data_IF_482203147735
#
_entry.id   IF_482203147735
#
_cell.length_a   1.000
_cell.length_b   1.000
_cell.length_c   1.000
_cell.angle_alpha   90.00
_cell.angle_beta   90.00
_cell.angle_gamma   90.00
#
_symmetry.space_group_name_H-M   'P 1'
#
loop_
_entity.id
_entity.type
_entity.pdbx_description
1 polymer ?
#
# COMPACT_ATOMS: atom_id res chain seq x y z
N UNK A 1 -6.22 57.96 -62.30
CA UNK A 1 -6.42 59.41 -61.60
C UNK A 1 -7.14 59.60 -60.42
N UNK A 2 -6.67 59.15 -58.97
CA UNK A 2 -6.96 59.73 -57.34
C UNK A 2 -7.85 60.43 -57.53
N UNK A 3 -8.93 61.13 -56.74
CA UNK A 3 -8.87 62.07 -55.52
C UNK A 3 -9.51 61.38 -54.20
N UNK A 4 -8.67 61.79 -53.04
CA UNK A 4 -9.23 61.08 -51.87
C UNK A 4 -9.81 62.59 -51.70
N UNK A 5 -10.77 61.90 -50.78
CA UNK A 5 -11.65 63.58 -49.97
C UNK A 5 -12.95 62.91 -48.94
N UNK A 6 -12.35 62.38 -47.84
CA UNK A 6 -12.50 62.18 -46.69
C UNK A 6 -13.33 63.67 -46.76
N UNK A 7 -14.46 63.78 -45.58
CA UNK A 7 -15.16 64.30 -44.35
C UNK A 7 -16.16 63.22 -43.82
N UNK A 8 -15.50 62.72 -42.40
CA UNK A 8 -16.09 62.83 -41.12
C UNK A 8 -17.98 62.54 -41.06
N UNK A 9 -17.99 61.11 -40.21
CA UNK A 9 -19.54 61.01 -39.64
C UNK A 9 -18.77 60.26 -38.08
N UNK A 10 -19.30 60.89 -37.26
CA UNK A 10 -18.59 60.87 -35.50
C UNK A 10 -19.06 59.72 -34.68
N UNK A 11 -18.61 58.90 -34.21
CA UNK A 11 -19.12 57.98 -32.85
C UNK A 11 -20.26 57.02 -33.26
N UNK A 12 -18.94 55.67 -32.87
CA UNK A 12 -19.71 54.86 -31.71
C UNK A 12 -18.67 54.06 -31.12
N UNK A 13 -19.11 54.49 -29.67
CA UNK A 13 -18.54 53.78 -29.35
C UNK A 13 -17.31 53.03 -28.73
N UNK A 14 -16.32 53.67 -27.77
CA UNK A 14 -15.37 53.67 -27.06
C UNK A 14 -15.76 51.95 -26.66
N UNK A 15 -15.39 50.90 -27.23
CA UNK A 15 -15.17 49.84 -26.25
C UNK A 15 -14.08 49.55 -25.04
N UNK A 16 -14.87 49.82 -23.82
CA UNK A 16 -14.15 49.49 -22.84
C UNK A 16 -13.18 48.39 -22.89
N UNK A 17 -11.90 48.66 -23.05
CA UNK A 17 -10.79 47.92 -22.92
C UNK A 17 -10.92 47.34 -21.19
N UNK A 18 -11.90 46.13 -21.04
CA UNK A 18 -11.94 45.25 -19.64
C UNK A 18 -10.74 44.92 -19.47
N UNK A 19 -9.85 44.92 -18.66
CA UNK A 19 -8.67 44.14 -18.40
C UNK A 19 -8.86 42.89 -18.32
N UNK A 20 -8.49 42.01 -19.67
CA UNK A 20 -8.12 40.39 -19.68
C UNK A 20 -7.81 40.24 -18.38
N UNK A 21 -8.41 40.15 -17.50
CA UNK A 21 -8.18 38.92 -16.49
C UNK A 21 -7.51 37.56 -17.14
N UNK A 22 -5.61 37.63 -16.78
CA UNK A 22 -5.58 36.29 -17.17
C UNK A 22 -6.52 35.57 -17.19
N UNK A 23 -6.96 34.88 -18.55
CA UNK A 23 -7.90 33.99 -18.34
C UNK A 23 -6.85 32.31 -17.79
N UNK A 24 -6.49 32.25 -16.66
CA UNK A 24 -6.21 30.59 -16.35
C UNK A 24 -6.69 29.92 -16.96
N UNK A 25 -5.81 29.35 -17.72
CA UNK A 25 -6.17 28.10 -18.80
C UNK A 25 -7.15 27.34 -17.91
N UNK A 26 -8.25 26.87 -18.32
CA UNK A 26 -8.83 25.84 -17.71
C UNK A 26 -8.26 24.49 -18.16
N UNK A 27 -7.37 24.47 -17.21
CA UNK A 27 -6.41 22.78 -17.24
C UNK A 27 -7.58 21.87 -16.18
N UNK A 28 -8.13 21.23 -17.31
CA UNK A 28 -9.07 20.74 -17.03
C UNK A 28 -8.32 19.02 -16.48
N UNK A 29 -7.23 19.22 -16.43
CA UNK A 29 -6.95 17.90 -15.54
C UNK A 29 -6.38 17.90 -14.13
N UNK A 30 -7.03 18.96 -13.48
CA UNK A 30 -7.06 18.80 -12.02
C UNK A 30 -8.38 19.43 -11.14
N UNK A 31 -9.12 18.42 -10.89
CA UNK A 31 -10.10 18.63 -10.24
C UNK A 31 -10.33 20.16 -9.45
N UNK A 32 -11.49 20.58 -9.36
CA UNK A 32 -11.46 22.00 -8.56
C UNK A 32 -11.22 21.30 -7.31
N UNK A 33 -10.24 21.24 -6.98
CA UNK A 33 -10.38 21.00 -5.23
C UNK A 33 -10.33 22.53 -4.66
N UNK A 34 -11.47 22.05 -3.62
CA UNK A 34 -11.85 23.49 -3.02
C UNK A 34 -9.87 23.94 -2.41
N UNK A 35 -9.95 25.19 -1.98
CA UNK A 35 -9.06 25.60 -1.66
C UNK A 35 -8.79 25.38 -0.37
N UNK A 36 -9.70 25.07 0.42
CA UNK A 36 -9.81 24.78 1.76
C UNK A 36 -9.05 23.51 2.19
N UNK A 37 -9.15 22.52 1.26
CA UNK A 37 -9.07 21.31 1.35
C UNK A 37 -7.19 21.02 1.12
N UNK A 38 -6.93 22.16 -0.14
CA UNK A 38 -5.48 21.95 -0.43
C UNK A 38 -4.49 22.64 0.74
N UNK A 39 -5.13 23.68 1.81
CA UNK A 39 -4.71 24.33 2.98
C UNK A 39 -4.53 23.13 3.74
N UNK A 40 -5.67 22.53 4.23
CA UNK A 40 -5.86 21.29 5.14
C UNK A 40 -4.75 20.56 5.07
N UNK A 41 -4.40 19.94 3.86
CA UNK A 41 -3.63 18.69 2.97
C UNK A 41 -2.32 19.32 3.51
N UNK A 42 -1.79 20.15 3.16
CA UNK A 42 -0.40 21.09 3.44
C UNK A 42 0.03 20.90 5.45
N UNK A 43 -0.76 21.50 5.40
CA UNK A 43 -1.29 21.40 7.03
C UNK A 43 -0.79 19.81 7.57
N UNK A 44 -1.67 19.45 7.25
CA UNK A 44 -1.50 17.78 7.51
C UNK A 44 -0.32 17.25 7.21
N UNK A 45 0.28 17.28 6.19
CA UNK A 45 1.61 16.81 5.63
C UNK A 45 3.03 17.49 6.88
N UNK A 46 2.56 18.61 7.03
CA UNK A 46 3.93 19.68 7.74
C UNK A 46 3.50 18.99 8.69
N UNK A 47 2.49 18.60 9.78
CA UNK A 47 2.29 18.00 11.24
C UNK A 47 3.08 16.53 10.98
N UNK A 48 2.29 16.10 10.06
CA UNK A 48 3.03 14.57 10.21
C UNK A 48 4.89 14.51 9.98
N UNK A 49 5.27 15.43 9.37
CA UNK A 49 6.69 15.89 9.09
C UNK A 49 7.40 15.90 10.99
N UNK A 50 6.23 16.28 11.40
CA UNK A 50 6.78 16.91 12.56
C UNK A 50 6.86 16.03 13.62
N UNK A 51 5.40 15.14 13.37
CA UNK A 51 4.91 14.28 14.33
C UNK A 51 4.78 12.61 13.92
N UNK A 52 5.80 12.32 13.47
CA UNK A 52 5.25 10.87 12.45
C UNK A 52 4.83 9.80 13.46
N UNK A 53 5.12 9.92 14.83
CA UNK A 53 4.57 8.77 15.44
C UNK A 53 2.99 8.93 15.69
N UNK A 54 2.25 10.56 15.44
CA UNK A 54 0.93 10.22 16.32
C UNK A 54 0.47 9.92 14.68
N UNK A 55 -0.13 8.77 14.66
CA UNK A 55 -1.35 7.94 14.27
C UNK A 55 -2.67 9.29 13.86
N UNK A 56 -2.92 9.06 14.81
CA UNK A 56 -4.17 10.17 15.02
C UNK A 56 -4.00 11.17 13.29
N UNK A 57 -3.09 11.73 13.16
CA UNK A 57 -2.34 12.67 12.05
C UNK A 57 -3.19 11.87 10.70
N UNK A 58 -2.28 10.69 10.72
CA UNK A 58 -2.48 9.59 9.49
C UNK A 58 -4.13 9.43 9.27
N UNK A 59 -4.97 9.03 10.42
CA UNK A 59 -6.22 8.88 10.58
C UNK A 59 -6.87 10.22 9.60
N UNK A 60 -6.83 11.26 10.52
CA UNK A 60 -7.13 12.53 10.06
C UNK A 60 -6.85 12.71 8.62
N UNK A 61 -6.07 12.69 7.90
CA UNK A 61 -5.56 12.98 6.55
C UNK A 61 -5.75 11.80 5.91
N UNK A 62 -6.28 10.94 6.27
CA UNK A 62 -6.93 9.66 5.55
C UNK A 62 -8.66 10.75 5.25
N UNK A 63 -9.41 10.63 6.26
CA UNK A 63 -10.48 11.40 6.51
C UNK A 63 -10.35 12.75 5.37
N UNK A 64 -9.36 13.25 5.38
CA UNK A 64 -9.53 14.79 4.50
C UNK A 64 -9.51 13.94 2.83
N UNK A 65 -8.60 12.95 2.51
CA UNK A 65 -8.48 12.57 1.38
C UNK A 65 -9.77 11.84 0.82
N UNK A 66 -10.44 10.86 1.90
CA UNK A 66 -11.45 10.66 1.28
C UNK A 66 -12.84 11.60 0.85
N UNK A 67 -12.84 12.85 1.49
CA UNK A 67 -13.77 13.97 1.53
C UNK A 67 -13.57 14.74 0.21
N UNK A 68 -11.97 14.26 -0.13
CA UNK A 68 -11.50 15.09 -1.18
C UNK A 68 -11.95 14.28 -2.62
N UNK A 69 -11.75 13.57 -2.07
CA UNK A 69 -12.41 11.67 -3.44
C UNK A 69 -11.09 11.32 -3.72
N UNK A 70 -10.11 11.48 -2.97
CA UNK A 70 -8.74 10.67 -3.44
C UNK A 70 -8.89 9.56 -2.52
N UNK A 71 -9.61 8.08 -3.23
CA UNK A 71 -9.57 7.27 -2.18
C UNK A 71 -8.45 6.61 -2.31
N UNK A 72 -7.88 6.20 -2.71
CA UNK A 72 -6.17 5.78 -3.16
C UNK A 72 -5.35 6.20 -1.45
N UNK A 73 -5.28 7.89 -1.56
CA UNK A 73 -4.70 8.76 -0.36
C UNK A 73 -5.30 8.37 0.87
N UNK A 74 -6.58 8.35 0.43
CA UNK A 74 -7.47 8.08 1.94
C UNK A 74 -7.11 6.38 2.46
N UNK A 75 -7.22 5.31 1.84
CA UNK A 75 -6.76 4.19 2.51
C UNK A 75 -5.30 4.03 2.61
N UNK A 76 -4.32 4.79 2.10
CA UNK A 76 -2.86 4.62 2.29
C UNK A 76 -2.71 5.33 3.94
N UNK A 77 -3.56 6.68 4.22
CA UNK A 77 -3.33 6.90 5.17
C UNK A 77 -4.02 6.36 6.58
N UNK A 78 -5.04 5.61 6.36
CA UNK A 78 -6.00 4.62 7.13
C UNK A 78 -4.66 3.49 7.27
N UNK A 79 -4.58 2.99 6.60
CA UNK A 79 -3.53 1.85 6.66
C UNK A 79 -2.33 2.63 7.98
N UNK A 80 -1.25 3.70 7.31
CA UNK A 80 -0.70 4.15 8.28
C UNK A 80 -1.20 4.72 9.43
N UNK A 81 -2.36 4.65 10.38
CA UNK A 81 -2.96 4.73 11.32
C UNK A 81 -3.54 3.69 11.62
N UNK A 82 -3.18 2.77 11.67
CA UNK A 82 -3.67 1.42 11.89
C UNK A 82 -2.62 1.08 12.88
N UNK A 83 -1.14 1.32 12.89
CA UNK A 83 0.01 1.20 13.62
C UNK A 83 0.04 1.20 14.63
N UNK A 84 -0.33 0.33 15.67
CA UNK A 84 -0.19 1.01 17.15
C UNK A 84 -1.43 1.54 17.79
N UNK A 85 -2.71 1.16 16.86
CA UNK A 85 -4.02 1.88 17.36
C UNK A 85 -4.88 1.06 18.38
N UNK A 86 -5.79 1.45 18.65
CA UNK A 86 -6.03 0.98 20.02
C UNK A 86 -7.54 -0.02 19.34
N UNK A 87 -7.96 -1.02 19.84
CA UNK A 87 -9.18 -1.61 19.27
C UNK A 87 -10.37 -0.79 18.49
N UNK A 88 -11.09 0.48 19.49
CA UNK A 88 -11.66 1.28 19.34
C UNK A 88 -11.44 2.12 17.93
N UNK A 89 -9.86 2.70 18.17
CA UNK A 89 -9.36 3.49 16.82
C UNK A 89 -9.25 2.42 15.58
N UNK A 90 -8.98 1.35 15.83
CA UNK A 90 -8.69 0.26 14.56
C UNK A 90 -10.12 0.08 13.83
N UNK A 91 -11.21 -0.38 14.48
CA UNK A 91 -12.74 -0.54 13.96
C UNK A 91 -13.17 0.53 13.56
N UNK A 92 -12.92 2.07 13.99
CA UNK A 92 -13.27 3.39 13.32
C UNK A 92 -12.42 3.24 11.52
N UNK A 93 -11.49 3.06 11.82
CA UNK A 93 -10.12 3.59 11.06
C UNK A 93 -10.61 1.83 9.77
N UNK A 94 -10.93 1.01 10.04
CA UNK A 94 -11.71 0.25 9.66
C UNK A 94 -12.96 0.14 8.46
N UNK A 95 -13.64 0.63 9.46
CA UNK A 95 -15.33 1.61 9.50
C UNK A 95 -14.92 2.14 7.51
N UNK A 96 -13.82 3.27 7.98
CA UNK A 96 -13.69 4.36 7.24
C UNK A 96 -13.03 3.93 5.70
N UNK A 97 -12.38 2.77 5.87
CA UNK A 97 -11.78 1.96 4.78
C UNK A 97 -12.91 1.55 3.76
N UNK A 98 -14.11 0.70 4.88
CA UNK A 98 -15.18 0.42 4.01
C UNK A 98 -15.85 1.63 3.35
N UNK A 99 -16.58 2.55 3.92
CA UNK A 99 -16.77 3.71 2.93
C UNK A 99 -16.19 4.25 2.04
N UNK A 100 -14.56 4.02 1.88
CA UNK A 100 -13.82 4.14 1.03
C UNK A 100 -13.88 3.30 -0.13
N UNK A 101 -14.44 2.15 0.16
CA UNK A 101 -13.99 0.72 -0.59
C UNK A 101 -15.95 1.06 -1.40
N UNK A 102 -16.44 1.28 -0.69
CA UNK A 102 -18.23 0.78 -0.75
C UNK A 102 -17.99 2.97 -2.20
N UNK A 103 -17.21 3.41 -2.15
CA UNK A 103 -17.57 4.51 -2.96
C UNK A 103 -16.37 4.48 -4.17
N UNK A 104 -15.81 4.01 -3.84
CA UNK A 104 -15.21 3.04 -5.81
C UNK A 104 -15.50 2.19 -5.77
N UNK A 105 -16.59 1.64 -5.41
CA UNK A 105 -17.61 0.17 -6.05
C UNK A 105 -17.08 -0.62 -5.86
N UNK A 106 -15.55 -1.21 -4.96
CA UNK A 106 -15.48 -2.42 -4.37
C UNK A 106 -16.33 -3.13 -3.40
N UNK A 107 -17.58 -3.07 -3.83
CA UNK A 107 -18.49 -3.60 -2.58
C UNK A 107 -17.73 -4.86 -1.79
N UNK A 108 -16.97 -6.23 -2.80
CA UNK A 108 -16.76 -6.90 -1.71
C UNK A 108 -15.28 -6.26 -0.87
N UNK A 109 -14.84 -5.74 -1.00
CA UNK A 109 -13.86 -5.07 0.13
C UNK A 109 -14.70 -4.10 1.20
N UNK A 110 -15.43 -3.20 1.15
CA UNK A 110 -16.44 -2.90 1.45
C UNK A 110 -16.91 -3.95 2.25
N UNK A 111 -17.63 -4.56 2.08
CA UNK A 111 -18.33 -5.79 3.27
C UNK A 111 -17.17 -6.38 3.96
N UNK A 112 -16.32 -6.50 3.25
CA UNK A 112 -14.41 -6.99 4.23
C UNK A 112 -14.49 -6.26 5.29
N UNK A 113 -14.60 -5.01 5.06
CA UNK A 113 -13.61 -4.01 6.27
C UNK A 113 -14.68 -3.97 7.26
N UNK A 114 -15.93 -3.71 6.92
CA UNK A 114 -16.94 -3.37 7.91
C UNK A 114 -17.39 -4.81 8.52
N UNK A 115 -17.20 -6.00 8.31
CA UNK A 115 -16.97 -7.53 8.59
C UNK A 115 -15.75 -7.22 9.60
N UNK A 116 -14.73 -6.74 9.48
CA UNK A 116 -13.61 -6.64 10.04
C UNK A 116 -14.08 -5.75 11.47
N UNK A 117 -14.60 -4.24 11.41
CA UNK A 117 -15.11 -3.58 11.99
C UNK A 117 -16.02 -4.02 12.86
N UNK A 118 -16.67 -4.87 13.19
CA UNK A 118 -17.86 -5.20 13.93
C UNK A 118 -17.25 -6.49 14.59
N UNK A 119 -16.39 -6.89 14.19
CA UNK A 119 -15.70 -7.78 14.82
C UNK A 119 -14.99 -7.12 16.30
N UNK A 120 -14.47 -6.04 15.96
CA UNK A 120 -13.76 -4.86 17.34
C UNK A 120 -15.06 -4.38 17.96
N UNK A 121 -15.94 -4.01 17.36
CA UNK A 121 -16.89 -3.45 17.93
C UNK A 121 -18.62 -3.96 17.34
N UNK A 122 -19.16 -5.26 18.07
CA UNK A 122 -20.13 -6.14 17.63
C UNK A 122 -21.35 -5.04 17.54
N UNK A 123 -21.57 -4.08 18.33
CA UNK A 123 -22.93 -3.44 18.79
C UNK A 123 -22.89 -2.44 18.06
N UNK A 124 -21.97 -1.80 17.23
CA UNK A 124 -21.76 -0.69 16.32
C UNK A 124 -23.15 -0.35 15.16
N UNK A 125 -23.97 0.34 15.73
CA UNK A 125 -25.23 0.49 14.48
C UNK A 125 -25.07 1.16 12.82
N UNK A 126 -24.07 2.16 13.08
CA UNK A 126 -23.61 2.70 12.09
C UNK A 126 -22.75 1.86 11.21
N UNK A 127 -21.84 0.99 11.83
CA UNK A 127 -20.85 0.24 11.26
C UNK A 127 -22.16 -0.93 10.40
N UNK A 128 -22.82 -1.36 11.23
CA UNK A 128 -24.14 -2.76 10.92
C UNK A 128 -25.04 -2.30 9.47
N UNK A 129 -25.09 -0.87 9.65
CA UNK A 129 -25.92 -0.46 9.19
C UNK A 129 -25.49 -0.06 7.37
N UNK A 130 -24.11 0.26 7.54
CA UNK A 130 -23.39 0.31 6.27
C UNK A 130 -22.80 -0.90 5.73
N UNK A 131 -22.88 -1.78 6.67
CA UNK A 131 -22.06 -3.25 6.03
C UNK A 131 -23.31 -4.40 5.73
N UNK A 132 -24.61 -3.98 6.24
CA UNK A 132 -26.24 -4.23 5.24
C UNK A 132 -25.98 -3.69 4.10
N UNK A 133 -26.57 -2.45 3.94
CA UNK A 133 -25.71 -1.49 2.85
C UNK A 133 -25.60 -2.15 1.69
N UNK A 134 -23.88 -2.35 2.23
CA UNK A 134 -22.94 -2.75 0.64
C UNK A 134 -23.30 -4.22 0.82
N UNK A 135 -23.29 -5.26 1.39
CA UNK A 135 -23.80 -6.62 1.03
C UNK A 135 -25.37 -6.52 -0.03
N UNK A 136 -26.10 -5.60 0.28
CA UNK A 136 -27.63 -5.46 -0.46
C UNK A 136 -27.00 -4.88 -1.68
N UNK A 137 -25.88 -3.98 -1.91
CA UNK A 137 -25.76 -3.40 -2.97
C UNK A 137 -24.76 -4.73 -4.21
N UNK A 138 -24.07 -5.31 -3.49
CA UNK A 138 -22.91 -6.32 -3.28
C UNK A 138 -23.95 -7.45 -4.72
N UNK A 139 -25.06 -7.85 -3.96
CA UNK A 139 -25.95 -8.76 -4.15
C UNK A 139 -26.64 -8.43 -5.20
N UNK A 140 -27.07 -7.11 -5.34
CA UNK A 140 -27.60 -6.59 -6.57
C UNK A 140 -26.83 -6.44 -8.05
N UNK A 141 -25.40 -6.03 -7.98
CA UNK A 141 -24.71 -6.23 -9.22
C UNK A 141 -24.33 -7.44 -9.58
N UNK A 142 -24.48 -7.34 -10.68
CA UNK A 142 -24.75 -8.61 -11.84
C UNK A 142 -23.04 -9.12 -11.29
N UNK A 143 -23.07 -10.38 -11.52
CA UNK A 143 -21.44 -10.98 -11.03
C UNK A 143 -20.63 -10.47 -12.09
N UNK A 144 -19.72 -9.49 -11.22
CA UNK A 144 -18.22 -9.53 -12.47
C UNK A 144 -17.92 -10.43 -11.84
N UNK A 145 -17.12 -10.76 -13.01
CA UNK A 145 -15.52 -11.81 -13.30
C UNK A 145 -14.88 -10.93 -12.86
N UNK A 146 -13.74 -11.87 -11.37
CA UNK A 146 -13.48 -11.66 -10.50
C UNK A 146 -12.45 -10.57 -11.49
N UNK A 147 -12.03 -9.74 -10.87
CA UNK A 147 -10.60 -9.02 -11.80
C UNK A 147 -9.83 -9.02 -10.24
N UNK A 148 -9.51 -10.35 -9.79
CA UNK A 148 -8.14 -10.80 -9.09
C UNK A 148 -7.05 -9.46 -8.80
N UNK A 149 -7.41 -8.24 -9.21
CA UNK A 149 -6.19 -7.29 -8.57
C UNK A 149 -5.76 -7.92 -7.32
N UNK A 150 -4.86 -9.11 -7.08
CA UNK A 150 -4.15 -9.42 -6.16
C UNK A 150 -2.92 -8.04 -6.17
N UNK A 151 -3.39 -6.82 -5.39
CA UNK A 151 -2.42 -5.90 -5.16
C UNK A 151 -1.76 -6.51 -4.12
N UNK A 152 -1.01 -7.64 -4.09
CA UNK A 152 -0.24 -8.32 -2.89
C UNK A 152 1.26 -7.00 -2.91
N UNK A 153 0.82 -6.20 -2.24
CA UNK A 153 1.78 -4.92 -2.05
C UNK A 153 2.94 -6.28 -1.52
N UNK A 154 4.17 -5.54 -1.61
CA UNK A 154 5.74 -5.68 -1.30
C UNK A 154 5.58 -5.67 0.44
N UNK A 155 5.33 -6.62 1.26
CA UNK A 155 5.61 -7.20 2.78
C UNK A 155 6.55 -8.02 2.87
N UNK A 156 7.80 -7.88 2.71
CA UNK A 156 8.23 -9.27 3.41
C UNK A 156 8.35 -10.56 3.53
N UNK A 157 10.05 -10.55 2.56
CA UNK A 157 10.12 -12.22 2.22
C UNK A 157 11.65 -11.88 2.23
N UNK A 158 12.24 -11.38 4.06
CA UNK A 158 13.78 -11.45 4.26
C UNK A 158 13.33 -12.51 4.95
N UNK A 159 14.08 -13.89 4.42
CA UNK A 159 14.72 -15.05 4.83
C UNK A 159 14.67 -16.29 4.11
N UNK A 160 15.11 -16.73 3.23
CA UNK A 160 15.96 -17.45 2.67
C UNK A 160 16.83 -17.68 1.57
N UNK A 161 18.16 -17.23 1.81
CA UNK A 161 19.23 -17.76 0.91
C UNK A 161 20.30 -17.86 1.82
N UNK A 162 20.48 -18.81 2.48
CA UNK A 162 21.30 -20.16 2.61
C UNK A 162 21.64 -21.11 2.63
N UNK A 163 21.70 -21.83 1.20
CA UNK A 163 22.10 -22.68 0.40
C UNK A 163 22.83 -22.83 -1.14
N UNK A 164 23.10 -22.70 -1.00
CA UNK A 164 24.12 -23.16 -2.54
C UNK A 164 24.87 -22.07 -2.74
N UNK A 165 26.46 -22.28 -2.16
CA UNK A 165 27.61 -22.63 -2.46
C UNK A 165 28.84 -23.42 -1.84
N UNK A 166 28.93 -24.81 -2.25
CA UNK A 166 29.97 -25.27 -1.43
C UNK A 166 29.79 -26.92 -2.35
N UNK A 167 29.37 -27.11 -3.12
CA UNK A 167 30.09 -27.98 -4.33
C UNK A 167 31.07 -27.99 -5.67
N UNK A 168 31.98 -27.33 -5.71
CA UNK A 168 33.39 -27.18 -6.17
C UNK A 168 34.99 -26.89 -5.81
N UNK A 169 35.16 -27.74 -5.36
CA UNK A 169 36.71 -28.20 -5.24
C UNK A 169 37.17 -28.96 -4.12
N UNK A 170 37.20 -30.23 -4.21
CA UNK A 170 37.89 -31.38 -4.18
C UNK A 170 37.55 -32.43 -4.87
N UNK A 171 38.41 -32.30 -6.08
CA UNK A 171 38.96 -33.93 -6.93
C UNK A 171 40.31 -33.31 -7.10
N UNK A 172 41.06 -34.48 -5.85
CA UNK A 172 42.02 -34.72 -6.23
C UNK A 172 42.72 -34.86 -4.96
N UNK A 173 43.14 -36.41 -5.06
CA UNK A 173 44.36 -36.62 -4.42
C UNK A 173 43.76 -37.93 -2.91
N UNK A 174 43.28 -39.28 -3.57
CA UNK A 174 43.16 -40.49 -2.40
C UNK A 174 43.16 -41.75 -3.29
N UNK A 175 44.42 -41.95 -3.52
CA UNK A 175 44.08 -43.73 -4.16
C UNK A 175 45.61 -43.99 -4.00
N UNK A 176 45.50 -44.71 -2.30
CA UNK A 176 46.32 -45.88 -2.46
C UNK A 176 46.02 -46.33 -1.57
N UNK A 177 45.89 -47.77 -1.78
CA UNK A 177 46.02 -48.78 -0.89
C UNK A 177 45.46 -49.04 0.34
N UNK A 178 44.05 -50.02 0.57
CA UNK A 178 43.58 -50.77 1.10
C UNK A 178 44.81 -52.50 1.22
N UNK A 179 45.69 -53.00 1.78
CA UNK A 179 45.97 -53.93 2.18
C UNK A 179 46.61 -53.68 3.46
N UNK A 180 46.34 -54.36 4.20
CA UNK A 180 46.05 -55.75 5.04
C UNK A 180 45.13 -56.00 6.28
N UNK A 181 44.46 -56.77 6.31
CA UNK A 181 43.54 -57.28 7.79
C UNK A 181 43.09 -58.98 7.29
N UNK A 182 43.55 -59.58 7.07
CA UNK A 182 43.10 -60.92 6.75
C UNK A 182 44.32 -61.95 6.74
N UNK A 183 44.87 -62.26 7.53
CA UNK A 183 45.71 -63.49 7.99
C UNK A 183 45.47 -63.40 9.89
N UNK A 184 44.58 -63.77 10.08
CA UNK A 184 45.13 -64.70 11.51
C UNK A 184 45.98 -66.07 11.21
N UNK A 185 46.95 -66.50 11.64
CA UNK A 185 47.48 -67.34 12.14
C UNK A 185 48.77 -68.50 11.71
N UNK A 186 49.92 -68.67 12.62
CA UNK A 186 51.11 -68.94 12.34
C UNK A 186 52.22 -68.08 12.33
N UNK A 187 53.04 -67.64 13.58
CA UNK A 187 53.73 -68.07 13.84
C UNK A 187 54.12 -67.49 15.45
N UNK A 188 53.92 -68.00 16.85
CA UNK A 188 54.83 -68.86 17.54
C UNK A 188 55.26 -67.48 18.49
N UNK A 189 54.93 -66.79 19.54
CA UNK A 189 55.47 -68.04 21.14
C UNK A 189 57.09 -67.56 20.29
N UNK A 190 57.36 -66.60 21.55
CA UNK A 190 58.31 -66.01 22.00
C UNK A 190 57.99 -64.26 22.39
N UNK A 191 57.56 -63.70 23.28
CA UNK A 191 58.36 -62.86 24.20
C UNK A 191 57.28 -62.79 25.96
N UNK A 192 56.58 -63.43 25.69
CA UNK A 192 55.38 -63.14 27.09
C UNK A 192 55.68 -64.69 28.08
N UNK A 193 56.72 -65.24 28.23
CA UNK A 193 57.35 -65.84 29.01
C UNK A 193 58.27 -64.75 29.80
N UNK A 194 58.09 -63.99 30.52
CA UNK A 194 58.71 -63.07 31.24
C UNK A 194 57.94 -62.29 32.71
N UNK A 195 56.92 -63.02 32.83
CA UNK A 195 56.55 -62.94 34.56
C UNK A 195 55.77 -64.38 35.16
N UNK A 196 57.15 -64.76 35.04
CA UNK A 196 56.90 -66.07 35.82
C UNK A 196 57.74 -66.92 36.23
N UNK A 197 58.41 -66.39 37.53
CA UNK A 197 60.15 -66.40 38.31
C UNK A 197 60.52 -65.01 38.32
#
# INVERSE_FOLDING_TARGET
MDIKLLFIGFILSSMMIYPQQQLHSLDKTQPNINPEYEKALKEYESLIKKYPDKKELYYNLGNLNYLSGDAEAALQNYKNSLIDSDSQQKAHTLYNMGNTMYQMGDLQKSVEFFKEALTLVPDDEDIRHNFELSKMMLEQQPPQEQQNQSQDGEEGDEEKQQNQESQQSQEGEGQKENSESGKEREEQQSEEQEQSQ
#
